data_IF_949063881185
#
_entry.id   IF_949063881185
#
_cell.length_a   1.000
_cell.length_b   1.000
_cell.length_c   1.000
_cell.angle_alpha   90.00
_cell.angle_beta   90.00
_cell.angle_gamma   90.00
#
_symmetry.space_group_name_H-M   'P 1'
#
loop_
_entity.id
_entity.type
_entity.pdbx_description
1 polymer ?
#
# COMPACT_ATOMS: atom_id res chain seq x y z
N UNK A 1 39.23 -15.53 14.25
CA UNK A 1 38.67 -14.10 14.64
C UNK A 1 37.53 -13.86 14.38
N UNK A 2 36.74 -13.12 14.94
CA UNK A 2 35.83 -12.87 15.60
C UNK A 2 34.51 -13.55 14.70
N UNK A 3 33.79 -13.75 14.39
CA UNK A 3 32.64 -13.89 13.57
C UNK A 3 31.49 -12.76 14.48
N UNK A 4 32.03 -12.81 15.77
CA UNK A 4 31.26 -11.81 16.18
C UNK A 4 31.60 -10.34 16.36
N UNK A 5 32.71 -10.01 15.86
CA UNK A 5 33.29 -8.76 15.74
C UNK A 5 32.91 -8.24 13.74
N UNK A 6 32.93 -9.51 13.12
CA UNK A 6 32.44 -9.26 12.14
C UNK A 6 31.22 -8.76 11.77
N UNK A 7 29.78 -9.36 12.73
CA UNK A 7 28.96 -9.34 12.91
C UNK A 7 28.39 -7.71 13.98
N UNK A 8 29.19 -7.74 14.78
CA UNK A 8 29.21 -5.95 14.96
C UNK A 8 29.62 -5.05 13.85
N UNK A 9 30.82 -5.56 12.91
CA UNK A 9 31.09 -4.28 12.19
C UNK A 9 29.92 -4.72 11.02
N UNK A 10 29.58 -5.73 10.36
CA UNK A 10 28.28 -5.67 9.45
C UNK A 10 27.00 -4.85 10.41
N UNK A 11 26.69 -5.08 11.15
CA UNK A 11 25.63 -4.49 12.04
C UNK A 11 26.21 -2.73 12.29
N UNK A 12 27.78 -2.18 11.88
CA UNK A 12 27.40 -0.93 12.21
C UNK A 12 27.13 -0.24 10.68
N UNK A 13 26.97 -1.01 9.75
CA UNK A 13 26.87 -0.37 8.39
C UNK A 13 25.81 -0.64 7.36
N UNK A 14 24.60 -0.93 8.67
CA UNK A 14 23.68 -0.80 7.60
C UNK A 14 22.71 0.33 7.78
N UNK A 15 22.26 1.19 6.82
CA UNK A 15 22.05 2.08 6.71
C UNK A 15 20.30 1.95 6.69
N UNK A 16 20.02 3.41 6.82
CA UNK A 16 18.30 3.32 7.11
C UNK A 16 17.26 3.18 5.80
N UNK A 17 18.57 3.45 4.25
CA UNK A 17 18.07 2.70 3.48
C UNK A 17 18.25 1.31 3.06
N UNK A 18 18.93 0.54 3.98
CA UNK A 18 18.68 -0.85 3.72
C UNK A 18 17.57 -1.37 4.88
N UNK A 19 17.32 -0.34 6.03
CA UNK A 19 15.92 -0.75 6.81
C UNK A 19 14.74 -0.49 5.83
N UNK A 20 14.88 0.33 5.36
CA UNK A 20 13.05 0.76 4.45
C UNK A 20 13.07 -0.07 3.36
N UNK A 21 14.20 -1.02 2.68
CA UNK A 21 13.68 -1.34 1.56
C UNK A 21 13.19 -2.66 2.70
N UNK A 22 14.03 -3.18 3.36
CA UNK A 22 13.63 -4.72 4.13
C UNK A 22 11.99 -4.74 4.32
N UNK A 23 11.31 -3.36 5.05
CA UNK A 23 10.33 -2.73 5.41
C UNK A 23 8.72 -2.89 3.85
N UNK A 24 9.78 -2.32 3.10
CA UNK A 24 8.98 -2.45 1.77
C UNK A 24 8.42 -3.92 1.39
N UNK A 25 10.18 -4.74 1.37
CA UNK A 25 9.88 -6.37 1.02
C UNK A 25 9.42 -7.25 2.25
N UNK A 26 9.08 -6.33 3.15
CA UNK A 26 8.15 -7.38 3.74
C UNK A 26 6.55 -7.24 3.72
N UNK A 27 6.56 -5.85 3.61
CA UNK A 27 4.91 -5.30 3.27
C UNK A 27 4.50 -6.36 2.26
N UNK A 28 5.10 -6.04 1.21
CA UNK A 28 5.26 -6.95 -0.38
C UNK A 28 4.93 -8.69 0.03
N UNK A 29 5.80 -9.10 1.26
CA UNK A 29 4.97 -10.88 1.91
C UNK A 29 4.12 -11.01 2.41
N UNK A 30 3.53 -9.44 3.05
CA UNK A 30 2.78 -9.67 3.92
C UNK A 30 2.72 -9.94 4.86
N UNK A 31 4.27 -9.59 5.55
CA UNK A 31 5.08 -9.98 6.78
C UNK A 31 4.95 -8.40 7.56
N UNK A 32 3.48 -8.25 8.46
CA UNK A 32 3.92 -7.25 9.17
C UNK A 32 5.03 -7.23 10.33
N UNK A 33 5.12 -7.86 10.77
CA UNK A 33 6.44 -7.82 11.74
C UNK A 33 7.13 -7.59 11.65
N UNK A 34 7.34 -8.26 10.38
CA UNK A 34 9.13 -7.95 9.64
C UNK A 34 9.24 -6.52 9.51
N UNK A 35 7.98 -6.00 8.98
CA UNK A 35 8.25 -4.67 8.73
C UNK A 35 8.04 -3.51 9.43
N UNK A 36 6.99 -3.62 10.94
CA UNK A 36 7.54 -3.37 12.06
C UNK A 36 8.84 -2.95 12.56
N UNK A 37 9.47 -4.43 12.27
CA UNK A 37 10.80 -4.37 13.06
C UNK A 37 11.92 -3.57 12.04
N UNK A 38 11.18 -3.67 10.73
CA UNK A 38 12.50 -2.69 9.91
C UNK A 38 12.68 -1.05 9.97
N UNK A 39 11.45 -0.77 10.37
CA UNK A 39 10.59 0.43 10.44
C UNK A 39 11.51 1.08 11.88
N UNK A 40 11.22 -0.02 12.90
CA UNK A 40 11.80 0.49 14.32
C UNK A 40 13.48 0.84 14.16
N UNK A 41 14.19 -0.01 13.50
CA UNK A 41 15.39 -0.08 12.82
C UNK A 41 15.74 1.51 12.50
N UNK A 42 15.12 1.77 11.33
CA UNK A 42 14.85 2.44 10.85
C UNK A 42 15.00 4.31 11.65
N UNK A 43 14.29 4.01 12.61
CA UNK A 43 13.80 5.19 13.91
C UNK A 43 14.85 5.59 14.54
N UNK A 44 15.70 4.12 14.86
CA UNK A 44 16.68 4.18 15.98
C UNK A 44 17.51 5.02 15.22
N UNK A 45 17.86 5.28 14.03
CA UNK A 45 18.76 6.13 13.25
C UNK A 45 18.73 7.60 13.18
N UNK A 46 17.65 8.34 14.13
CA UNK A 46 17.02 9.78 13.67
C UNK A 46 17.51 9.60 12.56
N UNK A 47 16.34 9.13 11.22
CA UNK A 47 16.30 10.38 10.17
C UNK A 47 15.68 11.62 10.12
N UNK A 48 16.17 12.41 9.11
CA UNK A 48 15.36 13.50 8.68
C UNK A 48 14.21 13.42 8.31
N UNK A 49 13.83 14.32 8.06
CA UNK A 49 12.19 14.60 8.25
C UNK A 49 11.26 14.36 6.70
N UNK A 50 12.03 14.29 5.75
CA UNK A 50 11.73 13.34 4.61
C UNK A 50 11.61 11.90 4.89
N UNK A 51 12.58 11.19 5.12
CA UNK A 51 12.54 9.91 5.55
C UNK A 51 11.74 9.05 6.42
N UNK A 52 11.88 10.33 7.48
CA UNK A 52 10.51 10.17 8.74
C UNK A 52 9.43 9.69 8.30
N UNK A 53 8.59 10.86 7.19
CA UNK A 53 7.10 10.61 6.70
C UNK A 53 7.35 9.73 6.01
N UNK A 54 8.67 9.19 5.15
CA UNK A 54 8.26 8.08 4.52
C UNK A 54 8.17 6.46 5.33
N UNK A 55 8.85 6.57 6.45
CA UNK A 55 8.85 5.67 7.87
C UNK A 55 7.36 5.32 8.10
N UNK A 56 6.39 6.45 7.98
CA UNK A 56 5.20 7.08 8.65
C UNK A 56 3.99 6.35 7.55
N UNK A 57 4.43 6.83 6.65
CA UNK A 57 3.51 6.08 5.51
C UNK A 57 3.81 4.50 5.32
N UNK A 58 5.05 4.12 5.38
CA UNK A 58 5.43 2.63 5.41
C UNK A 58 4.49 1.98 6.68
N UNK A 59 4.59 2.61 7.72
CA UNK A 59 4.04 1.96 9.18
C UNK A 59 2.30 2.01 9.28
N UNK A 60 2.03 3.41 8.36
CA UNK A 60 0.08 2.88 8.31
C UNK A 60 0.00 2.04 6.76
N UNK A 61 0.51 1.50 6.41
CA UNK A 61 0.56 0.28 5.61
C UNK A 61 0.65 -0.85 6.11
N UNK A 62 1.59 -0.56 7.24
CA UNK A 62 1.87 -2.10 8.00
C UNK A 62 0.55 -2.81 8.91
N UNK A 63 0.21 -1.35 9.27
CA UNK A 63 -1.44 -1.23 10.29
C UNK A 63 -2.41 -1.78 9.64
N UNK A 64 -2.02 -1.16 8.46
CA UNK A 64 -3.22 -1.79 7.79
C UNK A 64 -3.57 -3.16 7.15
N UNK A 65 -2.13 -3.97 6.98
CA UNK A 65 -1.97 -5.20 6.36
C UNK A 65 -2.24 -6.55 7.84
N UNK A 66 -2.31 -5.34 8.74
CA UNK A 66 -2.51 -6.29 10.38
C UNK A 66 -3.40 -5.96 10.69
N UNK A 67 -5.17 -5.55 9.96
CA UNK A 67 -6.16 -4.97 10.28
C UNK A 67 -6.25 -4.09 11.73
N UNK A 68 -5.35 -2.99 11.41
CA UNK A 68 -5.16 -1.76 12.50
C UNK A 68 -5.41 -0.28 11.87
N UNK A 69 -7.02 -0.16 11.96
CA UNK A 69 -7.49 0.83 11.01
C UNK A 69 -7.35 2.19 11.75
N UNK A 70 -7.30 2.04 13.31
CA UNK A 70 -7.34 3.17 13.95
C UNK A 70 -5.74 4.05 14.22
N UNK A 71 -5.18 2.86 14.08
CA UNK A 71 -3.52 3.14 14.24
C UNK A 71 -3.37 3.43 12.94
N UNK A 72 -3.68 2.93 11.77
CA UNK A 72 -3.05 3.68 10.20
C UNK A 72 -3.66 5.06 9.99
N UNK A 73 -5.17 5.38 10.84
CA UNK A 73 -5.19 6.42 10.46
C UNK A 73 -4.62 7.57 11.67
N UNK A 74 -4.31 7.31 12.48
CA UNK A 74 -3.39 8.37 13.31
C UNK A 74 -1.79 8.70 12.80
N UNK A 75 -1.54 7.66 11.82
CA UNK A 75 -0.31 7.62 10.86
C UNK A 75 -0.51 8.80 10.25
N UNK A 76 -1.92 7.95 8.94
CA UNK A 76 -1.98 9.07 7.78
C UNK A 76 -1.92 10.38 8.50
N UNK A 77 -2.93 10.84 9.42
CA UNK A 77 -2.88 12.44 9.95
C UNK A 77 -1.62 13.37 10.18
N UNK A 78 -0.21 12.18 10.86
CA UNK A 78 0.93 12.72 10.33
C UNK A 78 1.47 13.10 9.28
N UNK A 79 0.92 12.53 8.27
CA UNK A 79 1.47 12.86 6.87
C UNK A 79 1.30 14.32 6.66
N UNK A 80 1.79 14.99 5.56
CA UNK A 80 1.19 16.19 4.67
C UNK A 80 0.22 16.16 4.58
N UNK A 81 -0.85 17.18 4.09
CA UNK A 81 -1.49 17.02 3.37
C UNK A 81 -2.27 16.85 2.09
N UNK A 82 -1.30 17.36 1.59
CA UNK A 82 -1.19 16.81 -0.02
C UNK A 82 -0.12 15.42 -0.26
N UNK A 83 -0.12 14.79 0.97
CA UNK A 83 0.84 13.46 0.86
C UNK A 83 0.37 12.70 -0.24
N UNK A 84 0.95 12.14 -1.03
CA UNK A 84 0.16 11.64 -2.41
C UNK A 84 -0.14 10.38 -1.81
N UNK A 85 0.28 9.46 -0.67
CA UNK A 85 -0.20 8.16 -0.66
C UNK A 85 -1.22 8.18 0.75
N UNK A 86 -1.70 9.80 0.76
CA UNK A 86 -3.33 9.78 1.52
C UNK A 86 -4.35 9.38 1.28
N UNK A 87 -4.98 9.94 -0.25
CA UNK A 87 -6.05 9.03 -0.64
C UNK A 87 -6.11 7.70 -0.40
N UNK A 88 -4.84 6.78 -0.85
CA UNK A 88 -5.29 5.17 -0.77
C UNK A 88 -4.99 4.63 0.58
N UNK A 89 -4.45 5.35 1.34
CA UNK A 89 -4.35 4.95 2.97
C UNK A 89 -5.90 5.27 3.55
N UNK A 90 -6.70 6.67 2.98
CA UNK A 90 -8.03 6.90 3.63
C UNK A 90 -9.06 6.24 3.28
N UNK A 91 -8.57 5.41 2.07
CA UNK A 91 -9.75 4.14 1.48
C UNK A 91 -9.46 2.73 2.00
N UNK A 92 -8.03 2.84 2.32
CA UNK A 92 -7.45 1.21 3.07
C UNK A 92 -8.17 1.35 4.58
N UNK A 93 -8.40 2.11 5.15
CA UNK A 93 -8.99 2.76 6.37
C UNK A 93 -10.41 2.57 6.34
N UNK A 94 -10.87 2.78 5.47
CA UNK A 94 -12.33 2.78 5.15
C UNK A 94 -12.81 1.10 5.03
N UNK A 95 -11.53 0.49 4.30
CA UNK A 95 -11.96 -0.72 3.99
C UNK A 95 -11.61 -1.78 4.89
N UNK A 96 -10.81 -1.59 5.81
CA UNK A 96 -10.09 -2.29 6.96
C UNK A 96 -11.14 -1.91 7.96
N UNK A 97 -12.02 -0.74 8.33
CA UNK A 97 -13.01 -0.14 9.25
C UNK A 97 -14.18 -1.18 9.03
N UNK A 98 -14.51 -2.04 7.47
CA UNK A 98 -15.58 -2.77 6.85
C UNK A 98 -16.34 -2.12 6.44
N UNK A 99 -16.59 -0.43 5.91
CA UNK A 99 -17.18 0.11 5.26
C UNK A 99 -16.90 -0.19 3.72
N UNK A 100 -16.90 -1.42 3.06
CA UNK A 100 -16.69 -1.87 2.22
C UNK A 100 -16.70 -0.94 0.79
N UNK A 101 -18.13 -0.36 0.52
CA UNK A 101 -18.21 0.31 -0.69
C UNK A 101 -17.77 1.35 -0.89
N UNK A 102 -17.84 2.31 0.98
CA UNK A 102 -17.24 3.83 0.97
C UNK A 102 -15.59 3.51 0.46
N UNK A 103 -15.12 2.06 1.26
CA UNK A 103 -13.60 2.47 0.29
C UNK A 103 -13.32 1.79 -0.75
N UNK A 104 -14.37 0.98 -1.47
CA UNK A 104 -14.11 0.96 -2.82
C UNK A 104 -13.68 1.85 -4.01
N UNK A 105 -15.32 2.65 -3.53
CA UNK A 105 -15.35 3.88 -3.77
C UNK A 105 -14.58 5.07 -3.58
N UNK A 106 -13.68 5.20 -2.56
CA UNK A 106 -12.54 6.04 -2.03
C UNK A 106 -11.27 5.71 -3.16
N UNK A 107 -11.35 4.55 -2.91
CA UNK A 107 -10.18 3.72 -3.92
C UNK A 107 -9.76 3.71 -5.47
N UNK A 108 -11.40 3.53 -6.30
CA UNK A 108 -11.43 4.10 -7.21
C UNK A 108 -11.00 5.86 -7.68
N UNK A 109 -11.47 6.58 -7.01
CA UNK A 109 -11.28 7.80 -7.14
C UNK A 109 -9.53 7.93 -6.78
N UNK A 110 -9.09 7.46 -5.63
CA UNK A 110 -7.23 7.85 -5.55
C UNK A 110 -6.82 6.85 -6.30
N UNK A 111 -7.15 6.01 -7.30
CA UNK A 111 -6.41 5.34 -8.30
C UNK A 111 -6.11 6.35 -9.71
N UNK A 112 -7.43 6.72 -9.81
CA UNK A 112 -7.59 7.65 -10.94
C UNK A 112 -7.11 9.09 -10.89
N UNK A 113 -7.17 9.71 -9.87
CA UNK A 113 -6.49 10.90 -9.68
C UNK A 113 -4.90 10.42 -8.66
N UNK A 114 -4.68 9.77 -8.35
CA UNK A 114 -3.33 9.78 -7.49
C UNK A 114 -1.72 8.98 -8.54
N UNK A 115 -0.66 9.38 -8.03
CA UNK A 115 0.29 9.05 -8.91
C UNK A 115 0.54 7.47 -9.06
N UNK A 116 1.14 7.04 -10.10
CA UNK A 116 1.85 5.66 -10.22
C UNK A 116 3.00 5.43 -9.07
N UNK A 117 3.00 5.31 -8.01
CA UNK A 117 3.58 4.75 -7.20
C UNK A 117 3.29 3.53 -6.54
N UNK A 118 4.42 3.45 -5.15
CA UNK A 118 4.43 2.04 -4.16
C UNK A 118 3.18 2.26 -3.68
N UNK A 119 2.58 3.47 -3.38
CA UNK A 119 1.14 3.42 -2.58
C UNK A 119 -0.02 2.76 -3.11
N UNK A 120 -0.02 3.12 -4.72
CA UNK A 120 -0.51 2.25 -5.47
C UNK A 120 -0.59 1.10 -5.54
N UNK A 121 0.63 0.28 -5.49
CA UNK A 121 0.37 -0.82 -5.69
C UNK A 121 -0.14 -1.60 -4.44
N UNK A 122 0.28 -1.01 -2.60
CA UNK A 122 -0.73 -1.69 -2.40
C UNK A 122 -1.78 -1.65 -1.99
N UNK A 123 -2.66 0.00 -2.43
CA UNK A 123 -3.72 -0.25 -2.50
C UNK A 123 -4.60 -1.31 -3.54
N UNK A 124 -3.77 -1.55 -4.56
CA UNK A 124 -4.28 -2.50 -5.40
C UNK A 124 -4.17 -4.47 -5.04
N UNK A 125 -3.52 -4.46 -3.95
CA UNK A 125 -3.13 -5.51 -3.49
C UNK A 125 -4.29 -5.91 -2.03
N UNK A 126 -4.33 -4.65 -1.42
CA UNK A 126 -5.50 -4.44 -0.29
C UNK A 126 -6.55 -5.05 -0.92
N UNK A 127 -7.07 -4.10 -2.00
CA UNK A 127 -8.23 -4.46 -2.59
C UNK A 127 -8.66 -6.36 -3.30
N UNK A 128 -7.30 -6.46 -3.74
CA UNK A 128 -7.70 -8.27 -4.13
C UNK A 128 -7.94 -9.08 -2.68
N UNK A 129 -6.93 -8.94 -1.84
CA UNK A 129 -7.08 -9.05 -0.33
C UNK A 129 -8.61 -9.69 0.49
N UNK A 130 -9.04 -8.30 0.22
CA UNK A 130 -10.43 -8.02 0.72
C UNK A 130 -11.47 -8.05 -0.22
N UNK A 131 -11.19 -9.10 -1.28
CA UNK A 131 -12.37 -9.27 -2.15
C UNK A 131 -12.84 -8.25 -2.72
N UNK A 132 -12.51 -7.03 -2.97
CA UNK A 132 -13.00 -5.85 -3.22
C UNK A 132 -12.89 -5.44 -5.49
N UNK A 133 -12.25 -6.26 -5.58
CA UNK A 133 -11.86 -6.24 -6.88
C UNK A 133 -12.80 -5.87 -8.19
N UNK A 134 -14.30 -6.53 -7.97
CA UNK A 134 -14.93 -6.11 -8.56
C UNK A 134 -15.95 -5.14 -8.34
N UNK A 135 -15.81 -4.40 -7.32
CA UNK A 135 -16.59 -3.27 -6.84
C UNK A 135 -15.97 -1.86 -7.36
N UNK A 136 -14.30 -1.77 -6.90
CA UNK A 136 -13.61 -0.97 -7.49
C UNK A 136 -13.08 -0.74 -8.65
N UNK A 137 -13.67 -2.23 -9.72
CA UNK A 137 -13.65 -2.32 -10.99
C UNK A 137 -15.02 -1.24 -12.13
N UNK A 138 -15.78 -1.58 -10.85
CA UNK A 138 -17.11 -1.17 -11.26
C UNK A 138 -17.42 0.54 -11.04
N UNK A 139 -16.56 0.97 -10.26
CA UNK A 139 -16.58 2.49 -9.57
C UNK A 139 -15.39 3.24 -10.74
N UNK A 140 -14.54 2.78 -11.29
CA UNK A 140 -13.80 2.70 -11.60
C UNK A 140 -14.59 3.54 -13.41
N UNK A 141 -15.26 2.19 -13.86
CA UNK A 141 -16.03 2.37 -15.00
C UNK A 141 -17.18 3.40 -14.93
N UNK A 142 -17.59 3.79 -13.97
CA UNK A 142 -18.70 4.63 -13.94
C UNK A 142 -18.04 5.72 -13.42
N UNK A 143 -17.06 6.18 -13.93
CA UNK A 143 -16.17 7.56 -14.26
C UNK A 143 -15.84 7.71 -15.66
N UNK A 144 -16.46 7.25 -16.33
CA UNK A 144 -16.76 7.24 -17.86
C UNK A 144 -15.20 7.09 -18.62
N UNK A 145 -14.61 8.08 -19.56
CA UNK A 145 -13.64 7.45 -20.59
C UNK A 145 -12.05 7.21 -19.46
N UNK A 146 -12.06 8.13 -18.70
CA UNK A 146 -10.75 8.18 -17.61
C UNK A 146 -10.88 6.77 -17.19
N UNK A 147 -12.25 6.61 -16.39
CA UNK A 147 -12.37 5.63 -15.56
C UNK A 147 -12.07 3.93 -16.43
N UNK A 148 -12.19 4.00 -17.56
CA UNK A 148 -11.73 2.75 -18.27
C UNK A 148 -10.28 2.45 -18.82
N UNK A 149 -9.79 3.61 -19.09
CA UNK A 149 -8.29 3.54 -18.59
C UNK A 149 -7.22 2.98 -17.83
N UNK A 150 -8.28 3.84 -16.51
CA UNK A 150 -7.70 2.76 -15.41
C UNK A 150 -8.47 1.97 -14.80
N UNK A 151 -9.50 1.26 -15.20
CA UNK A 151 -9.93 0.02 -14.99
C UNK A 151 -8.65 -1.03 -15.74
N UNK A 152 -8.26 -0.59 -16.78
CA UNK A 152 -7.42 -1.58 -17.73
C UNK A 152 -6.56 -1.47 -16.95
N UNK A 153 -5.09 -0.22 -16.06
CA UNK A 153 -4.41 -0.22 -15.45
C UNK A 153 -4.96 -0.80 -14.36
N UNK A 154 -5.60 -0.83 -13.73
CA UNK A 154 -5.85 -1.27 -12.36
C UNK A 154 -5.59 -3.20 -12.46
N UNK A 155 -6.17 -3.77 -13.77
CA UNK A 155 -6.25 -5.37 -14.13
C UNK A 155 -4.77 -5.39 -14.42
N UNK A 156 -4.37 -4.48 -15.02
CA UNK A 156 -2.68 -4.23 -15.38
C UNK A 156 -1.95 -5.04 -14.32
N UNK A 157 -2.10 -4.24 -13.25
CA UNK A 157 -1.27 -4.10 -11.58
C UNK A 157 -1.60 -5.33 -10.66
N UNK A 158 -2.83 -5.88 -10.82
CA UNK A 158 -3.22 -7.18 -10.67
C UNK A 158 -2.25 -8.25 -11.45
N UNK A 159 -2.25 -7.93 -12.49
CA UNK A 159 -1.45 -9.26 -13.50
C UNK A 159 -0.23 -8.74 -12.58
N UNK A 160 0.38 -7.71 -12.66
CA UNK A 160 1.80 -7.40 -12.08
C UNK A 160 2.08 -8.05 -11.22
N UNK A 161 1.16 -8.61 -9.90
CA UNK A 161 1.07 -8.58 -8.51
C UNK A 161 1.06 -10.24 -8.63
N UNK A 162 0.74 -11.14 -10.07
CA UNK A 162 0.34 -12.38 -10.00
C UNK A 162 -1.02 -12.86 -9.46
N UNK A 163 -1.94 -11.66 -9.25
CA UNK A 163 -3.25 -11.78 -9.10
C UNK A 163 -4.05 -12.06 -9.61
N UNK A 164 -3.66 -13.23 -10.82
CA UNK A 164 -4.67 -13.61 -11.99
C UNK A 164 -6.13 -13.85 -11.90
N UNK A 165 -6.45 -14.11 -10.90
CA UNK A 165 -8.23 -14.65 -10.93
C UNK A 165 -8.96 -13.38 -10.64
N UNK A 166 -8.24 -12.00 -9.71
CA UNK A 166 -8.81 -10.63 -9.81
C UNK A 166 -8.55 -10.06 -11.08
N UNK A 167 -7.76 -10.01 -11.49
CA UNK A 167 -7.54 -9.94 -13.26
C UNK A 167 -8.76 -10.62 -14.46
N UNK A 168 -8.89 -11.51 -13.96
CA UNK A 168 -9.99 -12.42 -14.64
C UNK A 168 -11.30 -11.33 -14.10
N UNK A 169 -11.52 -11.13 -13.29
CA UNK A 169 -12.69 -10.50 -12.35
C UNK A 169 -13.53 -9.53 -13.33
N UNK A 170 -11.75 -8.75 -13.29
CA UNK A 170 -12.00 -7.33 -14.05
C UNK A 170 -12.25 -6.94 -15.15
N UNK A 171 -11.99 -8.53 -16.31
CA UNK A 171 -11.99 -8.87 -17.60
C UNK A 171 -13.60 -8.81 -17.81
N UNK A 172 -14.14 -9.57 -16.88
CA UNK A 172 -15.52 -9.81 -17.10
C UNK A 172 -16.42 -8.37 -16.85
N UNK A 173 -16.04 -7.87 -15.57
CA UNK A 173 -16.54 -6.31 -15.39
C UNK A 173 -16.59 -5.44 -16.42
N UNK A 174 -15.73 -5.27 -17.16
CA UNK A 174 -15.31 -4.72 -18.78
C UNK A 174 -16.40 -4.88 -19.73
N UNK A 175 -16.07 -6.59 -20.12
CA UNK A 175 -17.18 -7.10 -20.80
C UNK A 175 -18.48 -7.45 -21.13
N UNK A 176 -19.33 -6.77 -19.35
CA UNK A 176 -20.87 -7.08 -18.38
C UNK A 176 -20.79 -5.37 -18.53
N UNK A 177 -20.27 -4.44 -18.83
CA UNK A 177 -20.20 -3.38 -18.84
C UNK A 177 -20.17 -2.44 -20.21
N UNK A 178 -20.06 -3.12 -21.08
CA UNK A 178 -19.80 -2.28 -22.12
C UNK A 178 -20.96 -2.86 -23.30
#
# INVERSE_FOLDING_TARGET
VDLDRERKRRRKTRSVKDDIADALSALERHDRDAAMRAIHAARRQKPGGRTETLLVEIEAWACLAGREADDAARLAEQLPRRHPAKPFLDAGILIVRGDRDGGAEALAQALLAGPDDHSRVLAIELAASEGLTEEVARHLLEQGSGGFEETLRFQQGLKGLGKTAHAAIVDDVILGGA
#
